data_IF_718175590169
#
_entry.id   IF_718175590169
#
_cell.length_a   1.000
_cell.length_b   1.000
_cell.length_c   1.000
_cell.angle_alpha   90.00
_cell.angle_beta   90.00
_cell.angle_gamma   90.00
#
_symmetry.space_group_name_H-M   'P 1'
#
loop_
_entity.id
_entity.type
_entity.pdbx_description
1 polymer ?
#
# COMPACT_ATOMS: atom_id res chain seq x y z
N UNK A 1 34.82 -56.56 -21.28
CA UNK A 1 33.95 -55.59 -21.53
C UNK A 1 33.58 -54.93 -20.68
N UNK A 2 34.19 -53.42 -20.25
CA UNK A 2 33.60 -52.50 -19.32
C UNK A 2 33.28 -51.77 -20.24
N UNK A 3 31.97 -51.15 -19.81
CA UNK A 3 30.66 -50.31 -20.30
C UNK A 3 30.88 -49.05 -19.38
N UNK A 4 31.03 -48.17 -20.59
CA UNK A 4 31.70 -47.03 -20.16
C UNK A 4 29.70 -46.22 -20.23
N UNK A 5 29.63 -45.84 -18.98
CA UNK A 5 28.33 -44.42 -18.78
C UNK A 5 29.11 -43.20 -19.23
N UNK A 6 28.48 -42.64 -20.05
CA UNK A 6 28.18 -41.58 -20.35
C UNK A 6 26.93 -40.88 -19.65
N UNK A 7 27.65 -40.24 -18.27
CA UNK A 7 26.94 -38.88 -17.79
C UNK A 7 26.84 -37.75 -18.16
N UNK A 8 25.60 -37.73 -19.31
CA UNK A 8 25.23 -36.17 -19.28
C UNK A 8 24.83 -35.15 -18.54
N UNK A 9 25.66 -34.04 -18.36
CA UNK A 9 25.53 -33.33 -17.78
C UNK A 9 24.33 -32.16 -18.41
N UNK A 10 23.05 -32.56 -17.64
CA UNK A 10 22.12 -31.00 -18.15
C UNK A 10 22.37 -29.87 -17.20
N UNK A 11 23.36 -28.83 -18.01
CA UNK A 11 23.69 -27.55 -17.92
C UNK A 11 22.22 -26.51 -18.13
N UNK A 12 21.00 -26.48 -16.84
CA UNK A 12 19.93 -25.55 -16.44
C UNK A 12 20.93 -24.32 -16.68
N UNK A 13 20.99 -23.58 -17.70
CA UNK A 13 21.22 -21.96 -17.63
C UNK A 13 19.86 -21.44 -17.34
N UNK A 14 19.89 -20.95 -15.78
CA UNK A 14 18.81 -19.90 -15.26
C UNK A 14 18.99 -18.55 -16.03
N UNK A 15 18.31 -18.50 -17.17
CA UNK A 15 17.87 -17.12 -17.88
C UNK A 15 17.71 -16.16 -16.29
N UNK A 16 18.08 -15.61 -16.22
CA UNK A 16 18.37 -14.31 -15.07
C UNK A 16 17.77 -12.98 -16.17
N UNK A 17 16.14 -13.22 -16.37
CA UNK A 17 15.38 -11.88 -16.62
C UNK A 17 16.05 -10.70 -15.83
N UNK A 18 16.37 -9.74 -16.72
CA UNK A 18 17.02 -8.58 -16.08
C UNK A 18 15.81 -7.99 -15.60
N UNK A 19 16.03 -7.29 -14.09
CA UNK A 19 14.93 -6.48 -12.98
C UNK A 19 14.17 -5.93 -14.32
N UNK A 20 12.95 -5.96 -14.47
CA UNK A 20 12.90 -4.75 -15.66
C UNK A 20 12.59 -3.01 -14.14
N UNK A 21 13.16 -2.40 -14.68
CA UNK A 21 13.60 -0.90 -14.12
C UNK A 21 11.84 -0.93 -13.69
N UNK A 22 11.65 -0.32 -12.28
CA UNK A 22 10.96 -0.10 -11.57
C UNK A 22 10.21 1.11 -11.75
N UNK A 23 9.02 1.27 -12.48
CA UNK A 23 8.52 2.81 -12.90
C UNK A 23 8.36 3.75 -12.05
N UNK A 24 9.03 4.49 -12.71
CA UNK A 24 10.06 5.90 -11.87
C UNK A 24 8.41 6.51 -11.45
N UNK A 25 7.06 6.05 -11.50
CA UNK A 25 5.66 6.50 -10.70
C UNK A 25 5.45 5.69 -9.46
N UNK A 26 6.01 4.16 -9.62
CA UNK A 26 5.84 3.74 -8.33
C UNK A 26 7.09 3.94 -7.54
N UNK A 27 7.88 4.19 -7.89
CA UNK A 27 9.25 4.80 -6.90
C UNK A 27 9.02 6.22 -6.47
N UNK A 28 8.47 7.13 -6.59
CA UNK A 28 7.91 8.39 -6.18
C UNK A 28 6.76 8.09 -5.49
N UNK A 29 5.53 7.48 -5.24
CA UNK A 29 5.20 6.88 -4.78
C UNK A 29 5.37 5.84 -3.32
N UNK A 30 6.32 5.56 -3.59
CA UNK A 30 7.06 4.67 -2.34
C UNK A 30 8.06 5.92 -1.46
N UNK A 31 8.63 6.77 -2.38
CA UNK A 31 9.68 7.63 -1.70
C UNK A 31 8.87 8.64 -1.16
N UNK A 32 7.51 8.92 -1.24
CA UNK A 32 7.08 9.75 -0.48
C UNK A 32 6.21 9.51 0.43
N UNK A 33 6.00 7.98 0.63
CA UNK A 33 5.45 7.57 1.96
C UNK A 33 6.38 7.33 3.04
N UNK A 34 7.56 6.78 2.22
CA UNK A 34 8.77 6.99 3.39
C UNK A 34 9.30 8.52 3.96
N UNK A 35 9.11 9.49 3.14
CA UNK A 35 9.39 10.65 3.91
C UNK A 35 8.34 10.77 4.69
N UNK A 36 6.53 10.61 4.48
CA UNK A 36 6.08 10.87 5.82
C UNK A 36 5.54 10.39 6.92
N UNK A 37 7.02 8.43 6.93
CA UNK A 37 6.65 8.20 8.16
C UNK A 37 8.20 8.66 8.83
N UNK A 38 9.06 9.33 8.09
CA UNK A 38 10.04 10.02 8.63
C UNK A 38 9.89 11.33 9.04
N UNK A 39 8.79 11.97 8.79
CA UNK A 39 7.82 13.00 9.57
C UNK A 39 6.97 13.17 10.45
N UNK A 40 7.56 13.29 11.67
CA UNK A 40 6.50 13.03 13.45
C UNK A 40 5.48 14.49 12.89
N UNK A 41 5.59 15.62 12.00
CA UNK A 41 4.20 15.55 12.02
C UNK A 41 3.13 15.15 11.10
N UNK A 42 3.24 13.80 10.64
CA UNK A 42 2.51 12.93 10.46
C UNK A 42 1.70 12.48 10.99
N UNK A 43 0.94 11.68 11.55
CA UNK A 43 -0.33 11.19 12.03
C UNK A 43 -0.82 10.38 12.07
N UNK A 44 -2.01 9.31 12.68
CA UNK A 44 -3.06 8.93 12.19
C UNK A 44 -4.16 9.59 12.37
N UNK A 45 -4.62 9.26 11.69
CA UNK A 45 -6.49 9.89 11.87
C UNK A 45 -7.69 9.42 10.68
N UNK A 46 -8.79 9.23 11.07
CA UNK A 46 -9.61 8.50 9.90
C UNK A 46 -10.44 9.65 10.26
N UNK A 47 -10.45 11.01 10.40
CA UNK A 47 -10.91 12.09 10.17
C UNK A 47 -11.57 12.41 11.15
N UNK A 48 -11.89 13.89 11.53
CA UNK A 48 -12.36 14.58 12.59
C UNK A 48 -14.53 14.08 12.54
N UNK A 49 -14.57 14.17 11.07
CA UNK A 49 -15.96 13.67 11.02
C UNK A 49 -16.16 12.30 11.22
N UNK A 50 -15.47 11.46 11.47
CA UNK A 50 -15.21 10.16 11.89
C UNK A 50 -15.35 10.23 13.52
N UNK A 51 -15.21 11.32 13.82
CA UNK A 51 -14.87 10.79 15.71
C UNK A 51 -15.54 10.41 16.42
N UNK A 52 -16.08 9.75 16.96
CA UNK A 52 -16.90 8.89 18.39
C UNK A 52 -16.14 9.40 19.82
N UNK A 53 -17.01 9.21 20.81
CA UNK A 53 -16.22 9.31 22.15
C UNK A 53 -15.42 8.25 22.60
N UNK A 54 -14.77 7.05 21.77
CA UNK A 54 -14.10 6.72 22.04
C UNK A 54 -13.05 6.48 21.54
N UNK A 55 -13.17 7.40 20.29
CA UNK A 55 -12.40 7.38 18.79
C UNK A 55 -12.03 9.00 18.67
N UNK A 56 -11.98 10.20 19.13
CA UNK A 56 -12.00 11.63 19.18
C UNK A 56 -11.11 12.04 17.89
N UNK A 57 -10.56 11.67 17.02
CA UNK A 57 -10.04 12.20 16.33
C UNK A 57 -9.90 12.97 15.85
N UNK A 58 -9.29 14.56 15.85
CA UNK A 58 -8.84 16.33 15.68
C UNK A 58 -8.47 16.02 14.41
N UNK A 59 -7.43 15.30 13.35
CA UNK A 59 -6.63 15.62 12.19
C UNK A 59 -7.99 15.56 11.27
N UNK A 60 -7.59 15.88 10.03
CA UNK A 60 -7.90 15.11 8.72
C UNK A 60 -7.54 13.90 8.47
N UNK A 61 -7.96 13.12 7.79
CA UNK A 61 -6.88 11.81 6.74
C UNK A 61 -6.73 12.38 5.72
N UNK A 62 -7.18 13.49 5.14
CA UNK A 62 -6.47 13.63 4.03
C UNK A 62 -5.15 14.88 3.94
N UNK A 63 -4.31 14.64 5.15
CA UNK A 63 -3.39 15.32 5.64
C UNK A 63 -3.83 16.55 6.41
N UNK A 64 -2.74 17.10 7.20
CA UNK A 64 -1.37 16.31 7.29
C UNK A 64 -1.55 14.78 7.87
N UNK A 65 -2.53 14.32 8.32
CA UNK A 65 -2.74 13.11 9.52
C UNK A 65 -3.30 12.01 8.02
N UNK A 66 -3.27 11.03 8.13
CA UNK A 66 -3.78 9.82 7.09
C UNK A 66 -4.17 8.50 8.21
N UNK A 67 -5.32 8.12 7.20
CA UNK A 67 -5.33 6.38 8.03
C UNK A 67 -4.73 5.62 6.69
N UNK A 68 -4.88 4.19 6.74
CA UNK A 68 -3.97 3.38 6.29
C UNK A 68 -4.57 3.61 4.48
N UNK A 69 -5.62 3.72 4.23
CA UNK A 69 -5.78 3.94 2.60
C UNK A 69 -5.75 5.36 2.31
N UNK A 70 -6.22 6.29 2.90
CA UNK A 70 -5.90 7.88 2.49
C UNK A 70 -3.91 7.58 2.26
N UNK A 71 -2.99 7.00 3.57
CA UNK A 71 -2.19 7.12 3.41
C UNK A 71 -1.33 6.36 1.57
N UNK A 72 -2.25 5.60 1.34
CA UNK A 72 -1.90 4.81 -0.32
C UNK A 72 -2.37 5.62 -1.24
N UNK A 73 -3.84 6.03 -1.39
CA UNK A 73 -4.22 7.19 -2.00
C UNK A 73 -3.31 8.48 -2.35
N UNK A 74 -3.01 9.09 -1.43
CA UNK A 74 -1.97 9.95 -1.61
C UNK A 74 -0.73 9.34 -2.33
N UNK A 75 -0.41 8.70 -1.56
CA UNK A 75 1.37 7.91 -2.25
C UNK A 75 1.65 7.93 -3.47
N UNK A 76 0.31 7.14 -4.05
CA UNK A 76 0.24 6.92 -5.44
C UNK A 76 -0.50 8.00 -6.44
N UNK A 77 -0.74 9.05 -5.84
CA UNK A 77 -1.50 10.23 -6.28
C UNK A 77 -0.46 11.34 -6.19
N UNK A 78 1.03 11.03 -5.74
CA UNK A 78 1.99 12.10 -5.83
C UNK A 78 2.79 11.26 -6.69
N UNK A 79 2.81 10.10 -6.87
CA UNK A 79 3.51 9.19 -7.78
C UNK A 79 3.25 9.25 -9.50
N UNK A 80 1.90 10.42 -9.35
CA UNK A 80 1.21 10.49 -11.01
C UNK A 80 0.03 9.62 -11.44
N UNK A 81 -0.07 9.01 -10.51
CA UNK A 81 -1.49 8.07 -10.50
C UNK A 81 -2.90 9.11 -10.23
N UNK A 82 -3.51 8.89 -10.97
CA UNK A 82 -4.74 9.73 -10.85
C UNK A 82 -6.10 9.00 -10.35
N UNK A 83 -5.35 8.21 -8.73
CA UNK A 83 -5.85 7.19 -8.43
C UNK A 83 -7.45 8.01 -7.22
N UNK A 84 -7.20 9.29 -6.71
CA UNK A 84 -7.93 10.42 -6.27
C UNK A 84 -9.38 10.22 -7.42
N UNK A 85 -9.07 10.90 -8.54
CA UNK A 85 -9.85 10.99 -9.49
C UNK A 85 -10.76 9.92 -10.12
N UNK A 86 -9.89 9.02 -9.77
CA UNK A 86 -10.45 7.33 -10.28
C UNK A 86 -11.78 7.42 -9.47
N UNK A 87 -11.51 7.19 -8.39
CA UNK A 87 -12.10 7.18 -6.76
C UNK A 87 -13.69 8.26 -6.73
N UNK A 88 -13.02 9.55 -7.13
CA UNK A 88 -14.89 10.32 -7.54
C UNK A 88 -15.24 10.01 -8.57
N UNK A 89 -14.82 9.35 -9.77
CA UNK A 89 -15.75 8.69 -10.37
C UNK A 89 -16.32 7.78 -10.13
N UNK A 90 -16.31 6.89 -9.07
CA UNK A 90 -16.68 5.61 -9.02
C UNK A 90 -18.48 6.07 -8.39
N UNK A 91 -19.37 5.41 -9.11
CA UNK A 91 -20.86 5.49 -8.84
C UNK A 91 -21.00 5.27 -6.77
N UNK A 92 -20.61 4.60 -6.65
CA UNK A 92 -20.30 4.23 -5.35
C UNK A 92 -19.96 5.46 -4.28
N UNK A 93 -18.60 6.13 -4.35
CA UNK A 93 -17.95 7.16 -3.82
C UNK A 93 -19.31 8.27 -3.61
N UNK A 94 -19.71 8.90 -4.92
CA UNK A 94 -20.77 9.77 -4.85
C UNK A 94 -22.04 9.39 -4.10
N UNK A 95 -22.80 8.10 -4.44
CA UNK A 95 -23.83 7.68 -3.57
C UNK A 95 -23.01 7.44 -1.62
N UNK A 96 -22.57 7.05 -1.70
CA UNK A 96 -21.92 6.85 0.38
C UNK A 96 -21.34 8.54 0.55
N UNK A 97 -20.60 8.86 0.08
CA UNK A 97 -19.88 10.29 0.50
C UNK A 97 -20.20 11.56 0.12
N UNK A 98 -21.84 11.82 -0.87
CA UNK A 98 -22.31 12.74 -1.37
C UNK A 98 -21.41 13.84 -1.17
N UNK A 99 -20.50 13.62 -2.53
CA UNK A 99 -19.78 14.46 -3.24
C UNK A 99 -18.48 15.02 -2.39
N UNK A 100 -17.73 14.68 -1.70
CA UNK A 100 -16.95 15.21 -0.46
C UNK A 100 -15.74 14.81 -1.31
N UNK A 101 -14.85 15.54 -1.36
CA UNK A 101 -13.47 15.10 -1.90
C UNK A 101 -12.70 14.17 -1.34
N UNK A 102 -12.57 12.92 -1.01
CA UNK A 102 -11.91 12.03 0.39
C UNK A 102 -11.21 10.97 -0.80
N UNK A 103 -10.21 10.46 -0.34
CA UNK A 103 -9.75 9.29 -0.87
C UNK A 103 -10.45 8.16 -0.51
N UNK A 104 -10.47 6.89 -1.18
CA UNK A 104 -11.22 5.77 -0.61
C UNK A 104 -10.70 5.02 0.93
N UNK A 105 -10.96 3.47 0.35
CA UNK A 105 -10.92 3.32 1.70
C UNK A 105 -10.72 2.09 0.98
N UNK A 106 -9.81 0.89 2.07
CA UNK A 106 -9.25 -0.59 2.11
C UNK A 106 -10.15 -1.47 0.98
N UNK A 107 -11.56 -1.22 1.23
CA UNK A 107 -12.35 -2.17 -0.03
C UNK A 107 -12.65 -1.47 -0.98
N UNK A 108 -12.17 -0.01 -1.54
CA UNK A 108 -12.42 0.35 -2.50
C UNK A 108 -11.35 0.46 -3.54
N UNK A 109 -10.44 0.23 -3.00
CA UNK A 109 -8.85 0.75 -3.81
C UNK A 109 -8.46 -0.44 -5.31
N UNK A 110 -8.96 -1.82 -5.39
CA UNK A 110 -9.10 -2.06 -6.22
C UNK A 110 -9.92 -2.23 -7.49
N UNK A 111 -11.11 -1.89 -7.18
CA UNK A 111 -12.23 -1.09 -8.37
C UNK A 111 -11.52 0.22 -9.16
N UNK A 112 -10.74 1.28 -8.00
CA UNK A 112 -10.15 2.47 -8.56
C UNK A 112 -8.75 1.86 -8.91
N UNK A 113 -7.88 1.34 -8.89
CA UNK A 113 -6.83 0.33 -9.48
C UNK A 113 -7.31 0.25 -10.92
N UNK A 114 -8.77 -0.68 -10.93
CA UNK A 114 -8.76 -1.02 -12.20
C UNK A 114 -8.97 -0.03 -12.97
N UNK A 115 -9.55 0.89 -12.73
CA UNK A 115 -10.36 2.16 -13.70
C UNK A 115 -8.97 2.45 -14.35
N UNK A 116 -7.96 2.85 -13.66
CA UNK A 116 -6.29 3.62 -13.68
C UNK A 116 -5.86 2.46 -14.85
N UNK A 117 -6.30 1.17 -14.88
CA UNK A 117 -5.55 0.54 -15.76
C UNK A 117 -3.70 0.43 -15.46
N UNK A 118 -2.99 -0.99 -15.85
CA UNK A 118 -1.89 -1.02 -15.89
C UNK A 118 -1.69 -1.68 -14.71
N UNK A 119 -2.60 -2.23 -13.53
CA UNK A 119 -2.78 -3.03 -12.66
C UNK A 119 -3.17 -4.72 -13.07
N UNK A 120 -2.72 -5.22 -11.93
CA UNK A 120 -2.54 -6.65 -11.71
C UNK A 120 -3.21 -6.86 -10.17
N UNK A 121 -4.16 -7.92 -9.31
CA UNK A 121 -4.47 -7.95 -8.55
C UNK A 121 -4.17 -9.51 -8.59
N UNK A 122 -3.02 -10.12 -7.17
CA UNK A 122 -2.97 -11.09 -6.89
C UNK A 122 -3.54 -11.87 -5.63
N UNK A 123 -3.82 -12.90 -5.33
CA UNK A 123 -3.51 -13.55 -3.91
C UNK A 123 -2.43 -13.30 -3.66
N UNK A 124 -2.08 -13.31 -1.65
CA UNK A 124 -1.12 -12.85 -1.02
C UNK A 124 -0.33 -14.39 -1.19
N UNK A 125 -0.97 -15.67 -1.29
CA UNK A 125 -0.35 -16.87 -1.65
C UNK A 125 0.40 -16.84 -3.01
N UNK A 126 -0.22 -16.37 -3.70
CA UNK A 126 0.92 -16.50 -5.42
C UNK A 126 2.08 -15.41 -5.04
N UNK A 127 1.93 -14.43 -4.51
CA UNK A 127 3.35 -13.61 -4.65
C UNK A 127 4.24 -13.30 -3.13
N UNK A 128 3.49 -13.79 -2.24
CA UNK A 128 4.47 -13.40 -1.19
C UNK A 128 5.80 -14.03 -1.22
N UNK A 129 6.73 -14.37 -1.59
CA UNK A 129 7.76 -14.71 -1.94
C UNK A 129 8.55 -14.00 -2.83
N UNK A 130 7.45 -13.06 -3.60
CA UNK A 130 8.02 -12.34 -4.57
C UNK A 130 7.93 -10.99 -4.29
N UNK A 131 7.31 -10.16 -3.74
CA UNK A 131 6.92 -9.00 -3.80
C UNK A 131 7.95 -8.00 -4.24
N UNK A 132 7.23 -7.00 -4.49
CA UNK A 132 8.35 -6.07 -5.42
C UNK A 132 8.19 -4.47 -4.77
N UNK A 133 8.79 -3.71 -5.01
CA UNK A 133 8.89 -2.66 -4.40
C UNK A 133 7.82 -1.74 -4.88
N UNK A 134 6.81 -1.10 -4.06
CA UNK A 134 5.44 -0.36 -4.56
C UNK A 134 4.48 -1.37 -4.84
N UNK A 135 4.26 -2.76 -4.53
CA UNK A 135 3.41 -3.20 -3.91
C UNK A 135 2.18 -2.68 -2.85
N UNK A 136 0.87 -2.97 -3.32
CA UNK A 136 -0.12 -2.30 -2.16
C UNK A 136 -0.42 -3.56 -1.72
N UNK A 137 -0.42 -4.04 -0.39
CA UNK A 137 -0.78 -5.28 -0.06
C UNK A 137 -2.08 -4.91 1.09
N UNK A 138 -3.04 -5.88 0.77
CA UNK A 138 -4.58 -5.38 1.42
C UNK A 138 -4.94 -6.41 1.85
N UNK A 139 -5.71 -6.46 3.29
CA UNK A 139 -6.83 -7.45 3.44
C UNK A 139 -7.68 -6.04 3.70
N UNK A 140 -9.03 -6.77 3.02
CA UNK A 140 -9.91 -5.92 2.41
C UNK A 140 -10.73 -5.47 3.89
N UNK A 141 -11.61 -4.13 3.62
CA UNK A 141 -12.56 -3.73 5.05
C UNK A 141 -11.52 -3.40 6.17
N UNK A 142 -10.54 -3.87 6.33
CA UNK A 142 -9.52 -4.12 7.29
C UNK A 142 -8.08 -3.02 7.40
N UNK A 143 -7.42 -3.06 6.33
CA UNK A 143 -5.73 -2.98 6.17
C UNK A 143 -5.39 -2.62 4.87
N UNK A 144 -4.41 -1.76 4.87
CA UNK A 144 -3.91 -1.43 3.07
C UNK A 144 -2.21 -0.97 3.99
N UNK A 145 -1.92 -1.14 3.33
CA UNK A 145 0.11 -1.33 3.44
C UNK A 145 0.74 -0.89 1.84
N UNK A 146 1.95 0.20 1.53
CA UNK A 146 2.76 0.05 0.61
C UNK A 146 4.25 -1.20 1.11
N UNK A 147 4.11 -1.63 0.35
CA UNK A 147 5.84 -2.26 0.34
C UNK A 147 6.49 -1.64 -0.62
N UNK A 148 8.06 -1.55 0.61
CA UNK A 148 8.97 -0.53 0.35
C UNK A 148 10.09 -1.75 -0.53
N UNK A 149 9.82 -2.66 -0.39
CA UNK A 149 11.21 -3.40 0.06
C UNK A 149 11.87 -4.30 1.23
N UNK A 150 12.92 -5.33 0.84
CA UNK A 150 13.59 -5.66 1.67
C UNK A 150 12.47 -6.30 3.26
N UNK A 151 11.49 -6.91 2.65
CA UNK A 151 10.30 -7.57 3.75
C UNK A 151 10.29 -6.34 4.91
N UNK A 152 9.79 -4.87 4.11
CA UNK A 152 9.02 -4.28 4.89
C UNK A 152 8.19 -3.22 4.42
N UNK A 153 7.38 -2.59 4.67
CA UNK A 153 5.82 -1.80 4.98
C UNK A 153 6.20 -0.62 5.48
N UNK A 154 5.55 0.46 4.76
CA UNK A 154 5.20 2.00 5.21
C UNK A 154 3.72 1.43 5.54
N UNK A 155 3.30 1.55 6.55
CA UNK A 155 1.60 1.50 6.99
C UNK A 155 1.17 2.81 7.97
N UNK A 156 0.11 3.10 7.89
CA UNK A 156 -0.95 4.18 9.02
C UNK A 156 -1.75 3.32 10.02
N UNK A 157 -1.33 3.63 10.98
CA UNK A 157 -1.68 1.85 12.10
C UNK A 157 -2.99 2.61 12.98
N UNK A 158 -2.46 4.06 13.51
CA UNK A 158 -3.39 4.56 14.67
C UNK A 158 -3.03 4.17 16.03
N UNK A 159 -3.91 4.43 16.87
CA UNK A 159 -3.86 4.24 18.46
C UNK A 159 -4.03 2.94 19.11
N UNK A 160 -3.94 2.03 17.92
CA UNK A 160 -3.96 0.52 18.21
C UNK A 160 -2.79 0.05 17.79
N UNK A 161 -2.23 1.03 17.45
CA UNK A 161 -0.24 0.51 17.26
C UNK A 161 0.45 -0.01 18.50
N UNK A 162 1.36 -0.79 18.38
CA UNK A 162 2.44 -1.64 19.71
C UNK A 162 3.13 0.16 20.26
N UNK A 163 3.32 0.54 19.44
CA UNK A 163 4.40 1.59 20.53
C UNK A 163 3.86 2.62 20.70
N UNK A 164 2.32 3.11 20.42
CA UNK A 164 1.35 3.71 20.65
C UNK A 164 1.34 4.82 19.97
N UNK A 165 0.08 5.88 19.90
CA UNK A 165 -0.14 6.48 19.77
C UNK A 165 -1.62 7.45 19.91
N UNK A 166 -2.16 8.50 19.40
CA UNK A 166 -3.14 9.24 20.24
C UNK A 166 -4.32 9.77 18.92
N UNK A 167 -5.64 10.39 18.96
CA UNK A 167 -6.24 10.64 18.62
C UNK A 167 -5.90 12.80 17.96
N UNK A 168 -4.62 12.97 18.71
CA UNK A 168 -4.22 14.57 17.84
C UNK A 168 -3.76 14.24 17.04
N UNK A 169 -3.34 15.54 16.10
CA UNK A 169 -2.38 15.38 14.90
C UNK A 169 -1.13 15.59 14.96
N UNK A 170 -0.27 14.68 14.05
CA UNK A 170 0.92 14.46 14.24
C UNK A 170 1.40 13.48 14.90
N UNK A 171 2.59 12.46 14.64
CA UNK A 171 2.84 11.10 15.09
C UNK A 171 3.09 11.16 16.67
N UNK A 172 2.50 10.62 17.40
CA UNK A 172 2.69 10.56 19.02
C UNK A 172 3.53 8.96 19.28
N UNK A 173 3.93 8.19 18.31
CA UNK A 173 4.57 7.12 19.00
C UNK A 173 4.26 5.79 17.57
N UNK A 174 5.09 6.46 16.48
CA UNK A 174 5.12 5.26 15.05
C UNK A 174 3.74 5.18 14.51
N UNK A 175 3.01 6.08 14.73
CA UNK A 175 1.19 5.55 13.72
C UNK A 175 1.67 5.73 12.45
N UNK A 176 2.65 6.36 11.94
CA UNK A 176 2.78 6.14 10.10
C UNK A 176 4.51 5.82 10.24
N UNK A 177 4.38 4.17 10.45
CA UNK A 177 6.00 3.62 10.93
C UNK A 177 6.47 2.77 9.28
N UNK A 178 7.46 2.23 9.34
CA UNK A 178 7.59 0.96 9.25
C UNK A 178 7.72 0.06 9.77
N UNK A 179 6.87 -1.37 8.83
CA UNK A 179 6.66 -2.40 9.36
C UNK A 179 6.95 -3.86 8.59
N UNK A 180 7.00 -4.64 9.15
CA UNK A 180 7.59 -6.25 8.91
C UNK A 180 5.78 -6.45 7.92
N UNK A 181 6.40 -7.06 6.59
CA UNK A 181 5.38 -7.19 6.04
C UNK A 181 4.96 -8.43 5.66
N UNK A 182 5.40 -9.11 6.59
CA UNK A 182 4.55 -10.74 6.95
C UNK A 182 3.95 -10.50 8.24
N UNK A 183 3.25 -12.14 8.10
CA UNK A 183 2.13 -11.75 9.76
C UNK A 183 1.59 -11.40 9.69
N UNK A 184 1.10 -10.44 8.90
CA UNK A 184 -0.07 -9.67 8.75
C UNK A 184 -1.43 -9.91 8.40
N UNK A 185 -1.74 -11.05 7.82
CA UNK A 185 -3.13 -11.76 7.58
C UNK A 185 -3.29 -10.99 5.83
N UNK A 186 -2.35 -10.65 5.17
CA UNK A 186 -2.62 -10.09 3.96
C UNK A 186 -3.16 -11.01 2.88
N UNK A 187 -4.63 -10.42 2.12
CA UNK A 187 -5.17 -11.33 1.12
C UNK A 187 -5.01 -11.28 -0.33
N UNK A 188 -4.67 -9.93 -0.19
CA UNK A 188 -4.90 -9.19 -1.74
C UNK A 188 -3.61 -8.53 -2.00
N UNK A 189 -2.76 -8.62 -3.05
CA UNK A 189 -1.58 -7.73 -3.41
C UNK A 189 -1.82 -7.21 -5.38
N UNK A 190 -1.91 -5.62 -5.03
CA UNK A 190 -2.03 -5.39 -6.08
C UNK A 190 -0.91 -4.73 -6.81
N UNK A 191 -0.31 -5.09 -7.99
CA UNK A 191 0.66 -5.02 -8.26
C UNK A 191 0.62 -3.76 -9.87
N UNK A 192 1.39 -3.18 -9.99
CA UNK A 192 1.85 -1.85 -11.40
C UNK A 192 2.60 -2.87 -11.84
N UNK A 193 1.52 -3.32 -13.83
CA UNK A 193 2.63 -3.87 -14.19
C UNK A 193 2.92 -2.89 -15.62
N UNK A 194 2.61 -1.71 -15.52
CA UNK A 194 2.59 -0.90 -17.10
C UNK A 194 0.92 -1.20 -17.60
N UNK A 195 1.16 0.15 -18.65
CA UNK A 195 0.19 -0.16 -19.20
C UNK A 195 0.43 -0.52 -20.90
#
# INVERSE_FOLDING_TARGET
MIKKFLLAAIVVSLLTMPAQAADSRVEAAVQWAIDIANDNSHGYSQGAENATASRPYTGSREGPDYDCASLVYHAFQHGGFDIIGAWHKNPAYMARYNGRQYSGDADTIWSDLKVLGGWQKYSWAEVADNLQRGDILCRPQFHVAIYIGDGQTVEARGVNNPRGGSYETGDQGGEIDFYDAYGRGWTEVYRYVGN
#
